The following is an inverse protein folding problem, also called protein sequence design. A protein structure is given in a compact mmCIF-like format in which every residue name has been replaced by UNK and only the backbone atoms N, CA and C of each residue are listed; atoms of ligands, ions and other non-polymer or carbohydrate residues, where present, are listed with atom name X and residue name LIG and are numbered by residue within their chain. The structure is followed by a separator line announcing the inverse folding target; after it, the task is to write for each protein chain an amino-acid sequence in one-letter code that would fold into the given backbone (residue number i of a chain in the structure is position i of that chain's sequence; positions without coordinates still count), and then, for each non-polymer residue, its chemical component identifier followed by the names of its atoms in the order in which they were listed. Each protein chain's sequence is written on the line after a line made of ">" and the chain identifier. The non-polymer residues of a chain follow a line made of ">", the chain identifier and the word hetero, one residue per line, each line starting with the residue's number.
data_IF_807797340269
#
_entry.id   IF_807797340269
#
_cell.length_a   1.000
_cell.length_b   1.000
_cell.length_c   1.000
_cell.angle_alpha   90.00
_cell.angle_beta   90.00
_cell.angle_gamma   90.00
#
_symmetry.space_group_name_H-M   'P 1'
#
loop_
_entity.id
_entity.type
_entity.pdbx_description
1 polymer ?
#
# COMPACT_ATOMS: atom_id res chain seq x y z
N UNK A 1 31.87 -4.60 -10.17
CA UNK A 1 32.30 -3.48 -10.44
C UNK A 1 31.79 -2.58 -9.16
N UNK A 2 32.96 -1.75 -8.40
CA UNK A 2 32.18 -1.03 -7.44
C UNK A 2 31.58 0.22 -7.48
N UNK A 3 30.08 0.75 -7.08
CA UNK A 3 29.58 1.52 -7.08
C UNK A 3 29.66 2.98 -6.93
N UNK A 4 31.29 3.56 -6.63
CA UNK A 4 31.97 4.58 -6.69
C UNK A 4 31.95 4.82 -8.28
N UNK A 5 32.57 4.18 -8.97
CA UNK A 5 32.43 4.47 -10.24
C UNK A 5 31.66 5.08 -11.03
N UNK A 6 30.17 4.80 -10.52
CA UNK A 6 28.91 5.06 -11.00
C UNK A 6 28.31 6.49 -9.96
N UNK A 7 28.89 6.53 -9.27
CA UNK A 7 28.96 7.70 -7.92
C UNK A 7 27.38 7.19 -7.03
N UNK A 8 27.60 5.90 -7.08
CA UNK A 8 26.80 5.54 -6.04
C UNK A 8 26.77 5.04 -4.87
N UNK A 9 25.93 4.94 -3.78
CA UNK A 9 26.49 4.57 -2.30
C UNK A 9 27.16 2.97 -2.44
N UNK A 10 28.31 2.81 -1.28
CA UNK A 10 28.05 1.46 -0.86
C UNK A 10 26.92 0.39 -0.71
N UNK A 11 25.93 0.99 -0.39
CA UNK A 11 24.86 0.36 0.05
C UNK A 11 23.80 -0.08 -1.42
N UNK A 12 24.75 0.68 -2.63
CA UNK A 12 23.49 -0.14 -4.03
C UNK A 12 24.03 -1.31 -4.31
N UNK A 13 25.00 -1.63 -3.89
CA UNK A 13 25.94 -3.15 -4.04
C UNK A 13 24.71 -3.99 -3.03
N UNK A 14 24.61 -4.21 -1.88
CA UNK A 14 23.70 -4.32 -0.85
C UNK A 14 22.12 -4.59 -1.53
N UNK A 15 21.81 -3.49 -2.03
CA UNK A 15 20.43 -3.65 -2.68
C UNK A 15 20.44 -4.16 -3.75
N UNK A 16 21.29 -4.20 -4.96
CA UNK A 16 21.63 -5.24 -5.86
C UNK A 16 22.01 -6.47 -5.75
N UNK A 17 22.58 -6.83 -4.72
CA UNK A 17 22.33 -8.27 -4.34
C UNK A 17 21.06 -8.47 -3.99
N UNK A 18 20.92 -8.02 -2.98
CA UNK A 18 19.13 -8.38 -2.54
C UNK A 18 18.23 -8.69 -3.62
N UNK A 19 18.19 -7.75 -4.45
CA UNK A 19 17.46 -7.62 -6.02
C UNK A 19 17.46 -8.83 -6.59
N UNK A 20 18.78 -9.19 -7.19
CA UNK A 20 19.24 -10.19 -8.02
C UNK A 20 19.05 -11.76 -7.06
N UNK A 21 19.17 -11.71 -5.94
CA UNK A 21 18.98 -13.07 -5.43
C UNK A 21 17.51 -13.23 -5.21
N UNK A 22 16.49 -12.30 -4.68
CA UNK A 22 15.29 -12.43 -4.49
C UNK A 22 14.87 -12.86 -6.19
N UNK A 23 15.07 -12.40 -6.99
CA UNK A 23 14.86 -12.59 -8.39
C UNK A 23 15.26 -14.16 -8.94
N UNK A 24 17.01 -14.62 -8.42
CA UNK A 24 17.22 -16.06 -8.92
C UNK A 24 15.77 -17.17 -8.05
N UNK A 25 15.47 -16.84 -6.56
CA UNK A 25 14.57 -17.58 -5.61
C UNK A 25 13.09 -18.00 -6.24
N UNK A 26 12.67 -16.58 -6.69
CA UNK A 26 11.95 -16.49 -7.40
C UNK A 26 11.68 -17.27 -8.92
N UNK A 27 12.67 -16.87 -9.87
CA UNK A 27 12.65 -18.35 -10.79
C UNK A 27 12.96 -19.75 -10.50
N UNK A 28 13.82 -19.79 -9.53
CA UNK A 28 13.91 -21.28 -9.08
C UNK A 28 12.72 -21.73 -8.62
N UNK A 29 11.93 -21.05 -7.94
CA UNK A 29 10.30 -21.71 -7.32
C UNK A 29 9.31 -21.49 -8.65
N UNK A 30 9.97 -20.72 -9.54
CA UNK A 30 8.89 -21.29 -10.85
C UNK A 30 9.04 -21.93 -11.87
N UNK A 31 10.44 -22.83 -11.88
CA UNK A 31 11.24 -23.90 -12.67
C UNK A 31 11.30 -24.99 -12.04
N UNK A 32 11.10 -24.93 -10.17
CA UNK A 32 10.99 -25.95 -9.56
C UNK A 32 9.85 -26.95 -9.66
N UNK A 33 9.00 -26.64 -10.35
CA UNK A 33 7.75 -27.06 -10.96
C UNK A 33 6.80 -26.59 -10.15
N UNK A 34 5.38 -25.98 -11.01
CA UNK A 34 4.19 -25.66 -11.47
C UNK A 34 3.18 -26.95 -11.00
N UNK A 35 3.89 -28.03 -10.61
CA UNK A 35 3.35 -29.31 -10.07
C UNK A 35 3.07 -29.66 -8.72
N UNK A 36 1.46 -29.01 -8.57
CA UNK A 36 0.90 -28.86 -7.34
C UNK A 36 0.71 -28.11 -6.64
N UNK A 37 0.59 -26.75 -7.30
CA UNK A 37 -0.82 -26.05 -5.96
C UNK A 37 -2.21 -27.40 -5.21
N UNK A 38 -0.91 -28.36 -4.55
CA UNK A 38 -1.78 -28.87 -3.41
C UNK A 38 -2.16 -28.53 -2.53
N UNK A 39 -3.47 -28.50 -2.25
CA UNK A 39 -4.51 -28.00 -1.52
C UNK A 39 -3.90 -27.69 -0.30
N UNK A 40 -3.65 -26.38 -0.20
CA UNK A 40 -3.48 -25.53 1.62
C UNK A 40 -4.40 -24.24 1.27
N UNK A 41 -5.90 -24.28 1.02
CA UNK A 41 -6.62 -23.17 0.93
C UNK A 41 -7.50 -23.48 2.22
N UNK A 42 -7.52 -23.86 2.74
CA UNK A 42 -8.54 -23.64 3.82
C UNK A 42 -8.02 -23.34 4.78
N UNK A 43 -6.72 -23.18 5.54
CA UNK A 43 -6.44 -22.24 6.61
C UNK A 43 -5.69 -20.81 5.83
N UNK A 44 -5.31 -20.47 4.99
CA UNK A 44 -5.04 -19.35 4.59
C UNK A 44 -5.49 -18.25 4.48
N UNK A 45 -6.79 -18.57 3.51
CA UNK A 45 -8.34 -18.17 3.40
C UNK A 45 -8.29 -17.54 4.45
N UNK A 46 -8.72 -18.08 5.40
CA UNK A 46 -9.34 -18.04 6.90
C UNK A 46 -8.39 -16.81 7.73
N UNK A 47 -6.93 -16.96 7.48
CA UNK A 47 -5.69 -16.13 7.98
C UNK A 47 -5.95 -15.04 6.86
N UNK A 48 -6.13 -14.87 5.91
CA UNK A 48 -6.38 -13.94 5.22
C UNK A 48 -7.59 -12.65 5.13
N UNK A 49 -8.75 -13.42 5.83
CA UNK A 49 -9.69 -12.45 5.95
C UNK A 49 -9.76 -12.01 7.01
N UNK A 50 -8.88 -12.55 8.14
CA UNK A 50 -9.04 -12.07 9.52
C UNK A 50 -8.28 -11.34 9.42
N UNK A 51 -6.81 -10.84 8.98
CA UNK A 51 -5.94 -9.91 8.53
C UNK A 51 -7.06 -8.56 7.71
N UNK A 52 -7.56 -9.47 6.40
CA UNK A 52 -8.83 -7.76 5.81
C UNK A 52 -9.54 -7.27 7.02
N UNK A 53 -10.53 -8.04 8.21
CA UNK A 53 -11.19 -7.54 8.89
C UNK A 53 -10.14 -6.76 9.96
N UNK A 54 -9.20 -7.14 10.81
CA UNK A 54 -8.26 -6.23 11.38
C UNK A 54 -8.22 -5.19 10.82
N UNK A 55 -7.52 -4.88 9.21
CA UNK A 55 -7.81 -3.49 8.30
C UNK A 55 -8.67 -3.01 8.30
N UNK A 56 -10.07 -3.73 8.17
CA UNK A 56 -11.07 -2.40 8.47
C UNK A 56 -11.73 -1.93 9.42
N UNK A 57 -11.42 -2.76 10.61
CA UNK A 57 -11.69 -2.36 11.76
C UNK A 57 -10.56 -1.52 12.17
N UNK A 58 -9.20 -1.40 11.98
CA UNK A 58 -8.63 0.05 12.32
C UNK A 58 -8.82 1.28 11.55
N UNK A 59 -9.49 1.19 10.00
CA UNK A 59 -10.22 1.85 9.09
C UNK A 59 -10.79 2.68 9.95
N UNK A 60 -10.42 4.38 9.94
CA UNK A 60 -11.45 5.11 10.56
C UNK A 60 -12.27 5.35 9.41
N UNK A 61 -13.24 6.06 10.18
CA UNK A 61 -14.41 6.78 9.33
C UNK A 61 -14.40 7.15 8.74
N UNK A 62 -15.07 7.46 7.62
CA UNK A 62 -14.94 8.86 6.93
C UNK A 62 -15.43 10.08 7.20
N UNK A 63 -14.83 11.16 6.61
CA UNK A 63 -14.13 12.33 7.27
C UNK A 63 -15.60 13.17 6.71
N UNK A 64 -16.43 14.25 7.28
CA UNK A 64 -17.82 15.04 7.27
C UNK A 64 -17.16 16.41 6.17
N UNK A 65 -16.94 16.16 5.25
CA UNK A 65 -16.14 16.82 4.12
C UNK A 65 -17.37 18.33 4.53
N UNK A 66 -18.44 17.79 4.56
CA UNK A 66 -19.57 19.14 4.58
C UNK A 66 -19.30 20.10 5.85
N UNK A 67 -19.23 19.86 6.86
CA UNK A 67 -18.86 20.27 8.26
C UNK A 67 -17.59 20.98 7.88
N UNK A 68 -16.40 20.72 7.49
CA UNK A 68 -15.11 20.34 7.41
C UNK A 68 -15.10 21.76 6.61
N UNK A 69 -15.55 22.13 4.97
CA UNK A 69 -15.99 23.03 4.63
C UNK A 69 -16.94 24.31 5.27
N UNK A 70 -18.30 24.11 6.14
CA UNK A 70 -18.53 24.94 6.62
C UNK A 70 -17.47 26.00 7.81
N UNK A 71 -16.45 25.12 8.24
CA UNK A 71 -15.19 25.32 9.33
C UNK A 71 -14.24 26.00 8.73
N UNK A 72 -13.64 25.31 7.68
CA UNK A 72 -12.46 25.89 6.93
C UNK A 72 -13.09 26.36 5.27
N UNK A 73 -13.85 27.20 5.00
CA UNK A 73 -14.26 27.95 3.64
C UNK A 73 -13.20 28.09 2.64
N UNK A 74 -13.85 28.14 1.75
CA UNK A 74 -12.62 27.96 0.51
C UNK A 74 -12.33 29.49 -0.04
N UNK A 75 -11.22 30.22 0.72
CA UNK A 75 -10.65 31.74 0.79
C UNK A 75 -9.55 31.88 -0.03
N UNK A 76 -9.50 33.08 -1.41
CA UNK A 76 -8.62 32.83 -1.97
C UNK A 76 -6.92 33.32 -0.91
N UNK A 77 -7.66 33.79 -0.03
CA UNK A 77 -5.97 34.32 1.14
C UNK A 77 -5.62 33.42 1.95
N UNK A 78 -6.73 32.24 2.33
CA UNK A 78 -6.19 30.97 3.19
C UNK A 78 -6.43 29.53 1.86
N UNK A 79 -5.51 29.16 1.13
CA UNK A 79 -5.34 28.55 -0.22
C UNK A 79 -4.81 26.65 1.00
N UNK A 80 -4.63 27.36 2.47
CA UNK A 80 -5.09 25.36 2.64
C UNK A 80 -6.21 25.33 3.36
N UNK A 81 -6.82 25.84 3.49
CA UNK A 81 -8.13 25.69 3.16
C UNK A 81 -8.87 24.69 2.18
N UNK A 82 -8.37 24.93 1.45
CA UNK A 82 -9.06 24.30 -0.44
C UNK A 82 -8.13 23.01 -0.11
N UNK A 83 -7.10 23.45 0.24
CA UNK A 83 -6.16 21.78 0.40
C UNK A 83 -6.52 20.94 1.32
N UNK A 84 -6.86 21.59 2.17
CA UNK A 84 -7.58 20.37 3.48
C UNK A 84 -9.14 19.79 3.06
N UNK A 85 -9.58 20.55 2.57
CA UNK A 85 -11.15 19.75 2.44
C UNK A 85 -10.89 19.07 1.37
N UNK A 86 -10.07 19.34 0.08
CA UNK A 86 -9.71 18.28 -1.38
C UNK A 86 -9.11 17.18 -0.78
N UNK A 87 -8.08 17.31 0.20
CA UNK A 87 -7.28 16.01 1.08
C UNK A 87 -8.19 15.10 1.81
N UNK A 88 -9.39 15.70 2.33
CA UNK A 88 -10.56 15.04 3.02
C UNK A 88 -10.90 14.06 2.53
N UNK A 89 -12.09 15.01 1.17
CA UNK A 89 -12.15 14.17 -0.14
C UNK A 89 -11.38 12.97 -0.61
N UNK A 90 -10.39 13.31 -1.23
CA UNK A 90 -9.21 12.35 -1.28
C UNK A 90 -9.61 11.31 -0.54
N UNK A 91 -9.26 11.44 1.10
CA UNK A 91 -8.47 10.17 1.81
C UNK A 91 -10.30 9.44 1.95
N UNK A 92 -11.37 10.12 2.02
CA UNK A 92 -12.45 9.33 1.93
C UNK A 92 -12.81 8.52 1.04
N UNK A 93 -12.23 8.88 -0.13
CA UNK A 93 -12.34 7.95 -1.52
C UNK A 93 -11.68 6.62 -1.62
N UNK A 94 -9.86 6.94 -0.79
CA UNK A 94 -9.54 5.98 -0.54
C UNK A 94 -10.39 5.03 0.41
N UNK A 95 -10.56 5.41 1.53
CA UNK A 95 -11.10 4.65 2.42
C UNK A 95 -12.40 3.59 1.95
N UNK A 96 -13.07 4.40 1.00
CA UNK A 96 -14.28 3.48 0.05
C UNK A 96 -14.04 2.53 0.04
N UNK A 97 -12.90 2.83 -1.25
CA UNK A 97 -11.88 1.94 -2.07
C UNK A 97 -11.53 0.67 -1.10
N UNK A 98 -10.78 0.66 -0.06
CA UNK A 98 -10.37 -0.45 0.81
C UNK A 98 -11.41 -0.77 1.01
N UNK A 99 -12.35 -0.52 2.06
CA UNK A 99 -13.53 -0.88 1.95
C UNK A 99 -14.79 -1.90 1.27
N UNK A 100 -14.71 -1.30 -0.07
CA UNK A 100 -14.81 -2.01 -1.17
C UNK A 100 -14.14 -3.30 -1.67
N UNK A 101 -13.10 -3.16 -1.36
CA UNK A 101 -11.82 -3.79 -1.53
C UNK A 101 -12.02 -5.19 -0.84
N UNK A 102 -11.78 -5.00 0.55
CA UNK A 102 -11.64 -6.03 1.57
C UNK A 102 -12.96 -6.52 2.23
N UNK A 103 -14.07 -5.91 1.60
CA UNK A 103 -15.58 -7.25 2.15
C UNK A 103 -15.70 -8.18 0.72
#
# INVERSE_FOLDING_TARGET
>A
QTPEVFGLHENADTSKDLQETKLLFDSLLLTHGGGAKGGATSGSDSTLYDIANDILTKLPSNFDTEAALLKFPVLYEESMNTVLVQEMERYNTLCSTIRVSLQ
#
